data_IF_709508314160
#
_entry.id   IF_709508314160
#
_cell.length_a   1.000
_cell.length_b   1.000
_cell.length_c   1.000
_cell.angle_alpha   90.00
_cell.angle_beta   90.00
_cell.angle_gamma   90.00
#
_symmetry.space_group_name_H-M   'P 1'
#
loop_
_entity.id
_entity.type
_entity.pdbx_description
1 polymer ?
#
# COMPACT_ATOMS: atom_id res chain seq x y z
N UNK A 1 -9.92 -2.35 11.95
CA UNK A 1 -10.99 -3.28 11.19
C UNK A 1 -11.38 -4.31 12.21
N UNK A 2 -13.23 -4.09 12.59
CA UNK A 2 -13.84 -4.88 13.95
C UNK A 2 -13.16 -6.12 13.19
N UNK A 3 -12.98 -7.25 14.23
CA UNK A 3 -12.99 -8.40 14.82
C UNK A 3 -14.27 -9.09 13.43
N UNK A 4 -14.24 -9.77 12.80
CA UNK A 4 -15.48 -10.11 11.82
C UNK A 4 -16.12 -11.45 13.22
N UNK A 5 -17.02 -11.30 14.07
CA UNK A 5 -18.06 -11.70 14.73
C UNK A 5 -18.65 -13.25 13.95
N UNK A 6 -18.30 -14.15 13.84
CA UNK A 6 -18.08 -15.15 13.11
C UNK A 6 -19.17 -15.80 14.38
N UNK A 7 -20.79 -15.81 14.07
CA UNK A 7 -21.62 -16.82 14.72
C UNK A 7 -22.35 -17.70 14.27
N UNK A 8 -22.07 -19.10 14.11
CA UNK A 8 -23.00 -20.21 13.39
C UNK A 8 -24.29 -19.82 14.08
N UNK A 9 -25.14 -19.29 13.47
CA UNK A 9 -26.42 -19.12 13.94
C UNK A 9 -27.25 -20.34 13.49
N UNK A 10 -27.62 -21.84 14.55
CA UNK A 10 -28.30 -22.93 14.39
C UNK A 10 -29.70 -22.23 14.30
N UNK A 11 -30.08 -22.16 12.88
CA UNK A 11 -31.50 -21.68 12.33
C UNK A 11 -32.70 -22.73 12.38
N UNK A 12 -33.22 -22.28 13.37
CA UNK A 12 -34.31 -23.77 13.47
C UNK A 12 -35.24 -23.90 12.45
N UNK A 13 -35.10 -25.24 12.18
CA UNK A 13 -36.16 -25.72 10.83
C UNK A 13 -35.52 -26.12 10.16
N UNK A 14 -35.47 -27.53 10.23
CA UNK A 14 -35.81 -28.69 9.04
C UNK A 14 -34.25 -28.94 7.84
N UNK A 15 -33.22 -27.85 8.01
CA UNK A 15 -32.65 -27.69 6.91
C UNK A 15 -31.53 -27.05 7.46
N UNK A 16 -29.94 -27.70 7.74
CA UNK A 16 -28.87 -27.30 8.69
C UNK A 16 -28.53 -26.68 7.34
N UNK A 17 -28.45 -25.12 7.73
CA UNK A 17 -27.53 -24.18 6.94
C UNK A 17 -26.47 -23.84 7.00
N UNK A 18 -25.12 -22.82 6.89
CA UNK A 18 -24.32 -22.31 7.08
C UNK A 18 -24.84 -20.80 6.74
N UNK A 19 -24.67 -19.46 7.71
CA UNK A 19 -24.44 -18.57 7.43
C UNK A 19 -22.43 -17.94 7.38
N UNK A 20 -22.76 -17.36 6.51
CA UNK A 20 -21.27 -16.15 6.40
C UNK A 20 -21.80 -15.12 6.41
N UNK A 21 -21.45 -14.37 7.13
CA UNK A 21 -21.88 -13.04 7.39
C UNK A 21 -20.23 -12.50 7.15
N UNK A 22 -20.13 -11.44 6.07
CA UNK A 22 -19.21 -10.09 6.04
C UNK A 22 -19.22 -9.46 7.25
N UNK A 23 -18.03 -8.76 7.28
CA UNK A 23 -18.25 -7.04 8.45
C UNK A 23 -18.96 -5.95 7.88
N UNK A 24 -19.72 -5.73 8.45
CA UNK A 24 -20.71 -4.71 7.69
C UNK A 24 -19.73 -2.92 7.41
N UNK A 25 -20.44 -2.58 7.13
CA UNK A 25 -19.76 -1.34 6.05
C UNK A 25 -19.71 -0.57 7.65
N UNK A 26 -18.53 0.07 7.52
CA UNK A 26 -18.28 0.98 8.51
C UNK A 26 -19.04 2.55 8.24
N UNK A 27 -19.87 3.00 9.32
CA UNK A 27 -20.45 4.25 9.05
C UNK A 27 -19.30 5.80 9.35
N UNK A 28 -18.42 4.66 9.97
CA UNK A 28 -17.10 5.92 9.88
C UNK A 28 -16.12 6.33 8.67
N UNK A 29 -17.01 4.97 7.53
CA UNK A 29 -15.90 5.13 6.01
C UNK A 29 -16.29 6.13 5.58
N UNK A 30 -15.78 7.56 4.89
CA UNK A 30 -16.17 8.21 4.13
C UNK A 30 -17.02 7.63 3.05
N UNK A 31 -16.55 6.58 2.11
CA UNK A 31 -17.45 6.14 0.81
C UNK A 31 -18.82 5.02 1.55
N UNK A 32 -19.39 4.80 2.67
CA UNK A 32 -20.24 4.48 3.22
C UNK A 32 -21.32 4.27 2.43
N UNK A 33 -22.25 5.83 1.97
CA UNK A 33 -23.20 5.61 1.40
C UNK A 33 -22.90 5.33 0.05
N UNK A 34 -21.47 5.70 -0.87
CA UNK A 34 -21.88 4.88 -1.73
C UNK A 34 -21.80 3.35 -2.26
N UNK A 35 -21.02 2.41 -1.38
CA UNK A 35 -21.18 1.53 -1.38
C UNK A 35 -22.25 0.63 -1.02
N UNK A 36 -23.31 1.56 -0.05
CA UNK A 36 -24.61 0.74 0.84
C UNK A 36 -25.11 0.89 -0.68
N UNK A 37 -25.28 2.06 -1.48
CA UNK A 37 -26.33 2.46 -2.69
C UNK A 37 -25.90 1.66 -3.71
N UNK A 38 -24.69 1.18 -4.10
CA UNK A 38 -24.26 -0.04 -4.94
C UNK A 38 -24.69 -1.54 -4.47
N UNK A 39 -24.79 -1.88 -3.06
CA UNK A 39 -25.09 -3.23 -2.25
C UNK A 39 -26.68 -3.18 -2.65
N UNK A 40 -27.00 -1.94 -2.27
CA UNK A 40 -28.87 -1.92 -2.45
C UNK A 40 -29.47 -1.92 -4.03
N UNK A 41 -28.38 -1.51 -4.47
CA UNK A 41 -29.05 -1.26 -6.23
C UNK A 41 -28.96 -2.96 -7.00
N UNK A 42 -27.36 -3.81 -6.10
CA UNK A 42 -27.43 -5.14 -6.56
C UNK A 42 -27.98 -6.10 -5.79
N UNK A 43 -28.97 -6.10 -4.98
CA UNK A 43 -29.84 -6.66 -4.09
C UNK A 43 -29.07 -7.70 -3.57
N UNK A 44 -27.36 -7.05 -3.03
CA UNK A 44 -26.66 -7.90 -2.06
C UNK A 44 -27.23 -7.64 -0.60
N UNK A 45 -26.36 -7.99 0.43
CA UNK A 45 -26.51 -7.90 1.93
C UNK A 45 -25.08 -8.55 2.20
N UNK A 46 -24.74 -8.04 3.50
CA UNK A 46 -23.68 -8.60 4.32
C UNK A 46 -23.64 -10.13 5.08
N UNK A 47 -25.17 -10.68 4.36
CA UNK A 47 -25.55 -12.03 5.14
C UNK A 47 -25.71 -13.31 4.57
N UNK A 48 -25.16 -14.55 4.13
CA UNK A 48 -25.35 -15.23 3.47
C UNK A 48 -26.02 -16.57 3.98
N UNK A 49 -26.87 -17.47 3.33
CA UNK A 49 -26.96 -18.61 3.71
C UNK A 49 -26.58 -19.77 2.72
N UNK A 50 -26.18 -20.77 3.11
CA UNK A 50 -25.62 -21.68 2.18
C UNK A 50 -25.79 -23.12 2.74
N UNK A 51 -26.69 -23.93 1.98
CA UNK A 51 -27.36 -25.05 2.63
C UNK A 51 -26.51 -26.36 3.05
N UNK A 52 -26.52 -27.01 4.27
CA UNK A 52 -25.03 -28.06 4.47
C UNK A 52 -24.72 -29.12 2.58
N UNK A 53 -26.57 -29.33 2.64
CA UNK A 53 -26.33 -30.42 1.63
C UNK A 53 -26.70 -29.97 0.35
N UNK A 54 -26.19 -28.32 -0.27
CA UNK A 54 -26.58 -28.20 -1.43
C UNK A 54 -24.79 -28.61 -2.52
N UNK A 55 -25.39 -28.32 -3.90
CA UNK A 55 -24.42 -29.19 -4.54
C UNK A 55 -22.83 -28.06 -4.69
N UNK A 56 -21.96 -28.53 -5.11
CA UNK A 56 -20.28 -27.42 -5.22
C UNK A 56 -21.21 -26.04 -6.15
N UNK A 57 -22.12 -26.97 -7.48
CA UNK A 57 -22.12 -25.78 -8.29
C UNK A 57 -23.51 -24.62 -7.84
N UNK A 58 -24.25 -25.01 -6.62
CA UNK A 58 -24.85 -23.97 -6.10
C UNK A 58 -24.27 -23.58 -4.93
N UNK A 59 -23.39 -23.83 -4.15
CA UNK A 59 -21.89 -23.25 -3.32
C UNK A 59 -21.80 -21.94 -4.00
N UNK A 60 -21.16 -22.08 -4.97
CA UNK A 60 -20.53 -21.64 -5.98
C UNK A 60 -21.02 -20.05 -6.27
N UNK A 61 -22.26 -20.25 -7.11
CA UNK A 61 -23.22 -19.27 -6.76
C UNK A 61 -23.56 -18.57 -5.75
N UNK A 62 -23.35 -18.96 -4.46
CA UNK A 62 -23.67 -18.22 -3.67
C UNK A 62 -22.40 -17.75 -2.88
N UNK A 63 -21.29 -18.27 -3.37
CA UNK A 63 -20.67 -17.80 -3.24
C UNK A 63 -19.50 -16.94 -4.31
N UNK A 64 -20.33 -16.66 -5.55
CA UNK A 64 -20.02 -15.82 -6.34
C UNK A 64 -20.74 -14.18 -5.99
N UNK A 65 -21.80 -14.33 -5.38
CA UNK A 65 -22.45 -13.36 -4.56
C UNK A 65 -22.03 -12.77 -2.98
N UNK A 66 -21.06 -13.26 -2.50
CA UNK A 66 -20.40 -13.19 -1.45
C UNK A 66 -19.25 -12.32 -2.04
N UNK A 67 -18.74 -12.59 -2.83
CA UNK A 67 -17.59 -12.20 -3.49
C UNK A 67 -17.72 -10.48 -3.78
N UNK A 68 -18.95 -10.64 -4.71
CA UNK A 68 -19.35 -9.27 -5.26
C UNK A 68 -19.38 -8.34 -4.00
N UNK A 69 -20.36 -8.73 -2.63
CA UNK A 69 -20.47 -7.93 -1.78
C UNK A 69 -18.98 -7.91 -0.90
N UNK A 70 -18.00 -8.23 -0.89
CA UNK A 70 -16.84 -8.37 0.05
C UNK A 70 -15.90 -7.03 -1.34
N UNK A 71 -16.30 -7.45 -2.42
CA UNK A 71 -15.32 -6.40 -3.80
C UNK A 71 -16.07 -4.98 -3.40
N UNK A 72 -17.56 -4.82 -3.21
CA UNK A 72 -18.17 -3.69 -2.88
C UNK A 72 -17.73 -3.24 -1.67
N UNK A 73 -17.70 -4.02 -0.53
CA UNK A 73 -17.00 -3.39 0.46
C UNK A 73 -15.36 -2.96 0.71
N UNK A 74 -14.81 -3.47 -0.31
CA UNK A 74 -13.15 -3.02 -0.64
C UNK A 74 -13.56 -2.12 -1.40
N UNK A 75 -14.30 -1.61 -2.37
CA UNK A 75 -14.22 -0.36 -2.88
C UNK A 75 -13.30 1.05 -2.53
N UNK A 76 -12.34 1.27 -3.37
CA UNK A 76 -11.83 3.18 -3.17
C UNK A 76 -12.37 3.47 -3.60
N UNK A 77 -12.15 4.65 -3.50
CA UNK A 77 -13.12 5.86 -3.94
C UNK A 77 -12.37 6.33 -6.00
N UNK A 78 -11.59 5.48 -6.14
CA UNK A 78 -10.74 5.54 -7.53
C UNK A 78 -11.95 4.42 -8.24
N UNK A 79 -12.45 3.40 -7.55
CA UNK A 79 -13.11 1.94 -8.73
C UNK A 79 -14.80 2.44 -8.03
N UNK A 80 -15.55 3.15 -6.89
CA UNK A 80 -16.44 3.61 -6.83
C UNK A 80 -16.78 4.91 -8.06
N UNK A 81 -15.73 5.59 -8.66
CA UNK A 81 -16.07 6.74 -9.47
C UNK A 81 -15.91 5.92 -11.06
N UNK A 82 -14.86 5.03 -11.52
CA UNK A 82 -14.82 4.70 -12.40
C UNK A 82 -15.39 3.66 -12.75
N UNK A 83 -16.37 2.90 -11.61
CA UNK A 83 -16.65 1.43 -11.94
C UNK A 83 -18.16 1.92 -12.57
N UNK A 84 -18.55 0.98 -13.81
CA UNK A 84 -19.88 0.88 -13.95
C UNK A 84 -21.06 0.64 -13.41
N UNK A 85 -22.32 0.68 -13.18
CA UNK A 85 -23.10 0.14 -12.67
C UNK A 85 -23.59 -1.65 -12.86
N UNK A 86 -22.92 -2.00 -13.98
CA UNK A 86 -22.71 -3.27 -14.64
C UNK A 86 -21.62 -4.06 -14.63
N UNK A 87 -20.49 -3.30 -13.98
CA UNK A 87 -19.25 -3.98 -13.77
C UNK A 87 -19.45 -4.65 -12.12
N UNK A 88 -19.24 -6.07 -12.08
CA UNK A 88 -18.78 -6.85 -11.08
C UNK A 88 -17.62 -7.06 -10.37
N UNK A 89 -16.86 -7.12 -11.35
CA UNK A 89 -15.34 -7.24 -10.68
C UNK A 89 -14.75 -8.69 -11.62
N UNK A 90 -13.37 -8.81 -11.55
CA UNK A 90 -12.73 -8.25 -10.66
C UNK A 90 -12.78 -6.49 -10.79
N UNK A 91 -12.33 -5.64 -9.93
CA UNK A 91 -11.90 -4.04 -10.05
C UNK A 91 -11.11 -3.43 -10.45
N UNK A 92 -9.56 -3.98 -9.23
CA UNK A 92 -8.91 -4.31 -9.47
C UNK A 92 -7.75 -5.42 -8.74
N UNK A 93 -6.89 -6.26 -9.03
CA UNK A 93 -5.93 -7.01 -8.75
C UNK A 93 -5.82 -6.55 -7.01
N UNK A 94 -5.54 -5.53 -6.47
CA UNK A 94 -5.70 -5.41 -5.12
C UNK A 94 -7.16 -5.87 -4.44
N UNK A 95 -7.89 -4.77 -4.83
CA UNK A 95 -9.90 -5.15 -4.11
C UNK A 95 -10.03 -6.91 -4.31
N UNK A 96 -9.82 -7.20 -5.54
CA UNK A 96 -9.82 -8.74 -5.41
C UNK A 96 -9.04 -9.28 -4.47
N UNK A 97 -7.87 -9.29 -4.09
CA UNK A 97 -6.49 -9.88 -3.44
C UNK A 97 -7.01 -10.02 -2.03
N UNK A 98 -7.73 -8.28 -1.13
CA UNK A 98 -8.48 -7.69 -0.33
C UNK A 98 -9.70 -8.82 0.05
N UNK A 99 -10.63 -8.66 -1.31
CA UNK A 99 -11.95 -9.66 -0.56
C UNK A 99 -11.51 -11.11 -0.93
N UNK A 100 -10.62 -11.80 -0.90
CA UNK A 100 -11.18 -12.97 -1.53
C UNK A 100 -9.87 -13.47 -0.37
N UNK A 101 -8.95 -12.55 0.45
CA UNK A 101 -8.50 -12.85 1.66
C UNK A 101 -9.09 -12.72 2.73
N UNK A 102 -10.10 -11.60 2.66
CA UNK A 102 -11.24 -11.43 3.77
C UNK A 102 -11.85 -13.08 3.89
N UNK A 103 -12.80 -13.67 2.86
CA UNK A 103 -13.48 -14.26 2.74
C UNK A 103 -12.81 -15.60 3.01
N UNK A 104 -11.51 -15.69 2.89
CA UNK A 104 -10.53 -16.95 3.52
C UNK A 104 -10.52 -16.97 4.64
N UNK A 105 -10.10 -15.73 5.03
CA UNK A 105 -10.03 -15.38 6.68
C UNK A 105 -11.43 -16.10 7.96
N UNK A 106 -12.88 -15.65 7.24
CA UNK A 106 -14.02 -15.74 7.64
C UNK A 106 -14.02 -17.60 7.45
N UNK A 107 -13.70 -17.99 6.69
CA UNK A 107 -14.33 -19.37 5.92
C UNK A 107 -13.47 -20.59 7.06
N UNK A 108 -11.96 -19.81 7.33
CA UNK A 108 -10.92 -20.44 8.13
C UNK A 108 -11.76 -20.51 9.63
N UNK A 109 -11.97 -18.99 10.27
CA UNK A 109 -12.56 -19.14 11.19
C UNK A 109 -13.64 -19.80 11.71
N UNK A 110 -15.13 -19.90 10.21
CA UNK A 110 -15.86 -21.13 10.55
C UNK A 110 -15.67 -22.17 11.08
N UNK A 111 -14.63 -22.79 9.97
CA UNK A 111 -14.14 -24.22 9.75
C UNK A 111 -13.71 -24.51 11.07
N UNK A 112 -13.22 -23.26 11.92
CA UNK A 112 -12.82 -23.79 13.51
C UNK A 112 -13.94 -24.46 14.21
N UNK A 113 -15.46 -23.67 14.24
CA UNK A 113 -16.38 -24.31 15.09
C UNK A 113 -17.26 -25.12 14.17
N UNK A 114 -16.91 -25.31 13.02
CA UNK A 114 -18.35 -25.63 12.33
C UNK A 114 -18.44 -27.20 12.80
N UNK A 115 -19.39 -27.65 12.71
CA UNK A 115 -20.48 -29.35 12.60
C UNK A 115 -19.99 -29.70 11.35
N UNK A 116 -19.96 -31.20 11.66
CA UNK A 116 -19.73 -32.15 10.32
C UNK A 116 -20.53 -32.14 9.30
N UNK A 117 -21.81 -31.48 9.15
CA UNK A 117 -22.89 -30.83 8.23
C UNK A 117 -22.29 -30.08 7.55
N UNK A 118 -21.84 -28.99 8.45
CA UNK A 118 -21.30 -27.67 7.91
C UNK A 118 -19.66 -27.37 7.01
N UNK A 119 -19.08 -28.67 8.04
CA UNK A 119 -17.62 -28.42 7.45
C UNK A 119 -17.39 -28.87 5.87
N UNK A 120 -18.23 -29.96 5.40
CA UNK A 120 -18.15 -30.12 3.63
C UNK A 120 -18.21 -29.21 3.02
N UNK A 121 -19.37 -28.00 2.80
CA UNK A 121 -19.55 -26.99 2.58
C UNK A 121 -19.11 -25.99 2.39
N UNK A 122 -17.96 -25.62 3.76
CA UNK A 122 -17.11 -24.70 4.00
C UNK A 122 -16.29 -24.98 3.55
N UNK A 123 -15.47 -26.08 3.23
CA UNK A 123 -14.47 -26.54 2.68
C UNK A 123 -14.16 -26.20 0.89
N UNK A 124 -15.61 -26.61 0.65
CA UNK A 124 -15.28 -26.29 -0.70
C UNK A 124 -15.49 -25.30 -1.11
N UNK A 125 -16.32 -24.03 -0.14
CA UNK A 125 -15.95 -22.83 -0.61
C UNK A 125 -14.40 -21.96 -0.33
N UNK A 126 -13.53 -22.93 0.72
CA UNK A 126 -12.45 -22.25 0.95
C UNK A 126 -11.53 -23.22 0.20
N UNK A 127 -11.57 -23.97 -0.80
CA UNK A 127 -10.68 -24.35 -1.63
C UNK A 127 -11.41 -23.42 -3.08
N UNK A 128 -12.41 -23.26 -2.96
CA UNK A 128 -12.26 -22.58 -4.66
C UNK A 128 -11.54 -21.17 -4.28
N UNK A 129 -11.96 -20.70 -3.07
CA UNK A 129 -11.38 -19.08 -3.10
C UNK A 129 -9.67 -19.42 -3.14
N UNK A 130 -8.97 -20.63 -2.62
CA UNK A 130 -7.37 -20.74 -2.69
C UNK A 130 -7.11 -20.87 -4.04
N UNK A 131 -8.28 -21.42 -5.09
CA UNK A 131 -7.82 -21.44 -6.41
C UNK A 131 -7.98 -20.38 -7.29
N UNK A 132 -9.03 -19.56 -6.81
CA UNK A 132 -9.08 -18.20 -7.18
C UNK A 132 -7.71 -17.29 -6.87
N UNK A 133 -7.12 -17.60 -5.66
CA UNK A 133 -6.14 -16.41 -5.22
C UNK A 133 -4.75 -17.27 -5.92
N UNK A 134 -4.82 -18.43 -5.76
CA UNK A 134 -3.56 -18.70 -6.69
C UNK A 134 -3.74 -18.58 -8.57
N UNK A 135 -4.62 -18.22 -8.71
CA UNK A 135 -4.76 -18.16 -10.50
C UNK A 135 -5.22 -16.35 -10.78
N UNK A 136 -4.73 -15.31 -9.74
CA UNK A 136 -4.13 -14.28 -9.90
C UNK A 136 -3.31 -13.86 -10.07
N UNK A 137 -2.11 -15.16 -10.43
CA UNK A 137 -0.86 -15.00 -11.22
C UNK A 137 -1.11 -14.33 -12.66
N UNK A 138 -0.65 -12.70 -12.67
CA UNK A 138 -0.63 -12.44 -13.86
C UNK A 138 0.31 -13.36 -15.13
N UNK A 139 -0.12 -13.04 -16.30
CA UNK A 139 0.98 -13.48 -17.21
C UNK A 139 1.34 -12.43 -17.06
N UNK A 140 2.92 -12.26 -15.89
CA UNK A 140 3.68 -11.09 -15.52
C UNK A 140 4.53 -11.29 -17.14
N UNK A 141 4.21 -10.62 -17.94
CA UNK A 141 5.12 -10.54 -19.56
C UNK A 141 6.12 -9.66 -19.22
N UNK A 142 6.13 -9.30 -18.21
CA UNK A 142 7.66 -8.61 -18.19
C UNK A 142 8.37 -9.11 -16.31
N UNK A 143 8.29 -9.87 -15.90
CA UNK A 143 8.97 -10.75 -14.87
C UNK A 143 10.74 -10.38 -14.97
N UNK A 144 10.77 -9.28 -13.93
CA UNK A 144 12.32 -8.56 -13.78
C UNK A 144 13.17 -9.19 -14.10
N UNK A 145 14.36 -9.20 -14.69
CA UNK A 145 15.30 -9.75 -14.91
C UNK A 145 16.13 -9.97 -14.19
N UNK A 146 16.50 -11.17 -12.99
CA UNK A 146 17.55 -11.35 -12.10
C UNK A 146 18.69 -11.22 -12.55
N UNK A 147 19.37 -10.53 -12.24
CA UNK A 147 20.88 -9.86 -12.36
C UNK A 147 21.80 -11.08 -11.66
N UNK A 148 22.59 -11.63 -12.40
CA UNK A 148 23.83 -12.43 -11.10
C UNK A 148 24.74 -11.41 -10.97
N UNK A 149 24.88 -10.83 -10.28
CA UNK A 149 25.99 -10.16 -9.46
C UNK A 149 26.69 -10.97 -8.51
N UNK A 150 27.60 -10.32 -7.60
CA UNK A 150 28.48 -10.45 -6.19
C UNK A 150 27.46 -10.40 -5.58
N UNK A 151 26.93 -10.92 -4.88
CA UNK A 151 25.91 -10.97 -3.92
C UNK A 151 26.41 -11.11 -2.34
N UNK A 152 27.92 -10.78 -2.30
CA UNK A 152 28.31 -10.71 -0.66
C UNK A 152 27.47 -9.73 0.23
N UNK A 153 27.36 -8.58 -0.26
CA UNK A 153 26.57 -7.64 0.11
C UNK A 153 25.04 -8.24 1.04
N UNK A 154 24.49 -8.56 0.35
CA UNK A 154 22.88 -9.20 0.40
C UNK A 154 23.02 -10.29 1.23
N UNK A 155 24.08 -11.26 0.51
CA UNK A 155 24.10 -12.72 1.59
C UNK A 155 24.50 -11.92 3.59
N UNK A 156 25.36 -11.16 3.55
CA UNK A 156 26.16 -10.25 4.85
C UNK A 156 24.68 -9.69 5.60
N UNK A 157 23.79 -8.97 4.67
CA UNK A 157 22.57 -8.43 5.53
C UNK A 157 21.57 -9.30 5.43
N UNK A 158 21.46 -10.66 4.73
CA UNK A 158 20.49 -11.74 5.60
C UNK A 158 21.13 -12.30 6.47
N UNK A 159 22.27 -12.73 6.60
CA UNK A 159 23.02 -13.24 8.04
C UNK A 159 23.36 -12.60 9.15
N UNK A 160 23.12 -11.00 8.81
CA UNK A 160 23.02 -10.45 9.98
C UNK A 160 21.69 -10.01 10.53
N UNK A 161 20.19 -10.40 9.98
CA UNK A 161 19.08 -10.33 10.15
C UNK A 161 18.72 -11.67 11.06
N UNK A 162 19.17 -12.43 10.57
CA UNK A 162 18.74 -13.98 10.92
C UNK A 162 19.89 -14.21 12.02
N UNK A 163 20.62 -13.33 12.84
CA UNK A 163 21.47 -12.98 14.19
C UNK A 163 20.85 -12.47 14.72
N UNK A 164 20.14 -11.20 14.54
CA UNK A 164 18.75 -10.47 14.85
C UNK A 164 17.52 -10.93 15.29
N UNK A 165 17.48 -12.46 14.62
CA UNK A 165 16.30 -13.05 14.84
C UNK A 165 15.02 -12.42 13.58
N UNK A 166 15.83 -12.65 12.71
CA UNK A 166 14.72 -12.19 11.19
C UNK A 166 14.45 -13.43 10.82
N UNK A 167 13.27 -13.81 10.26
CA UNK A 167 13.20 -15.24 9.71
C UNK A 167 12.56 -15.13 8.04
N UNK A 168 13.26 -15.76 7.22
CA UNK A 168 12.66 -15.33 6.46
C UNK A 168 12.36 -16.59 5.50
N UNK A 169 11.86 -16.60 3.93
CA UNK A 169 11.95 -17.33 3.39
C UNK A 169 12.39 -16.71 1.74
N UNK A 170 12.74 -15.78 2.07
CA UNK A 170 13.29 -15.02 0.81
C UNK A 170 14.54 -14.76 1.12
N UNK A 171 15.53 -14.45 -0.04
CA UNK A 171 16.85 -14.22 -0.92
C UNK A 171 16.56 -12.47 -1.29
N UNK A 172 17.70 -12.14 -1.06
CA UNK A 172 17.89 -11.03 -1.41
C UNK A 172 18.25 -10.91 -3.18
N UNK A 173 17.89 -10.54 -4.11
CA UNK A 173 18.33 -10.24 -5.43
C UNK A 173 18.84 -9.18 -6.39
N UNK A 174 19.28 -9.09 -7.13
CA UNK A 174 19.53 -7.75 -7.72
C UNK A 174 18.42 -7.65 -9.08
N UNK A 175 17.59 -6.76 -9.50
CA UNK A 175 17.15 -6.75 -11.02
C UNK A 175 17.27 -5.75 -11.31
N UNK A 176 17.06 -6.20 -12.74
CA UNK A 176 17.45 -4.93 -13.84
C UNK A 176 16.30 -3.74 -13.80
N UNK A 177 17.02 -2.86 -13.77
CA UNK A 177 15.62 -1.90 -13.29
C UNK A 177 15.07 -0.87 -12.05
N UNK A 178 14.91 -2.29 -11.30
CA UNK A 178 14.55 -2.05 -9.82
C UNK A 178 15.93 -2.30 -8.78
N UNK A 179 17.01 -2.34 -9.11
CA UNK A 179 17.90 -2.81 -7.80
C UNK A 179 17.86 -4.27 -7.28
N UNK A 180 17.82 -3.84 -5.82
CA UNK A 180 17.93 -5.06 -5.17
C UNK A 180 16.17 -5.22 -4.62
N UNK A 181 16.24 -6.41 -4.73
CA UNK A 181 14.56 -7.04 -4.18
C UNK A 181 14.40 -8.22 -3.56
N UNK A 182 13.48 -8.81 -3.50
CA UNK A 182 13.59 -10.18 -2.96
C UNK A 182 12.65 -11.56 -3.54
N UNK A 183 13.10 -12.62 -3.54
CA UNK A 183 13.08 -13.85 -4.46
C UNK A 183 12.37 -14.65 -3.60
N UNK A 184 11.78 -15.45 -3.59
CA UNK A 184 11.53 -16.79 -2.55
C UNK A 184 12.32 -18.01 -2.90
N UNK A 185 12.74 -18.53 -2.07
CA UNK A 185 13.51 -20.04 -1.33
C UNK A 185 12.96 -21.19 -2.26
N UNK A 186 11.48 -20.72 -1.83
CA UNK A 186 10.63 -22.45 -1.63
C UNK A 186 9.15 -21.57 -2.27
N UNK A 187 8.53 -22.87 -2.26
CA UNK A 187 6.87 -22.14 -2.63
C UNK A 187 6.50 -21.76 -1.28
N UNK A 188 5.87 -20.52 -1.12
CA UNK A 188 5.04 -19.98 -0.33
C UNK A 188 3.72 -20.06 -0.65
N UNK A 189 2.71 -20.33 0.38
CA UNK A 189 1.13 -20.32 -0.14
C UNK A 189 0.29 -19.31 0.69
N UNK A 190 -0.71 -18.78 -0.14
CA UNK A 190 -1.59 -18.03 1.22
C UNK A 190 -1.39 -18.14 2.40
N UNK A 191 -1.12 -16.65 2.81
CA UNK A 191 -0.90 -16.97 4.83
C UNK A 191 -0.06 -17.51 5.43
N UNK A 192 0.62 -18.07 4.41
CA UNK A 192 2.03 -18.46 4.83
C UNK A 192 2.85 -17.07 5.49
N UNK A 193 4.15 -17.16 6.53
CA UNK A 193 4.78 -15.49 6.52
C UNK A 193 6.10 -15.65 5.70
N UNK A 194 6.35 -14.93 4.78
CA UNK A 194 7.32 -14.97 3.94
C UNK A 194 8.91 -14.00 4.86
N UNK A 195 8.37 -13.43 5.52
CA UNK A 195 9.05 -12.42 6.36
C UNK A 195 8.70 -12.37 7.82
N UNK A 196 9.43 -12.79 8.63
CA UNK A 196 9.31 -12.12 10.04
C UNK A 196 10.39 -11.24 10.49
N UNK A 197 10.20 -10.04 10.75
CA UNK A 197 11.37 -8.92 11.81
C UNK A 197 10.73 -9.07 13.36
N UNK A 198 12.14 -9.17 14.16
CA UNK A 198 11.84 -8.72 15.13
C UNK A 198 11.26 -7.39 15.30
N UNK A 199 10.90 -6.74 16.23
CA UNK A 199 10.34 -5.17 16.93
C UNK A 199 11.90 -4.51 16.94
N UNK A 200 12.90 -5.61 17.80
CA UNK A 200 13.98 -4.96 17.93
C UNK A 200 14.91 -4.37 16.72
N UNK A 201 14.89 -5.13 15.68
CA UNK A 201 15.77 -4.77 14.60
C UNK A 201 14.68 -3.70 13.48
N UNK A 202 13.68 -3.01 14.31
CA UNK A 202 13.43 -2.00 13.60
C UNK A 202 13.88 -0.55 14.29
N UNK A 203 13.76 0.29 12.81
CA UNK A 203 14.33 1.69 13.25
C UNK A 203 12.90 2.42 13.11
N UNK A 204 13.17 3.02 14.86
CA UNK A 204 11.65 3.70 14.91
C UNK A 204 12.12 5.34 15.86
N UNK A 205 11.03 6.31 16.32
CA UNK A 205 11.18 6.72 17.18
C UNK A 205 11.63 6.13 18.68
N UNK A 206 10.94 5.13 18.53
CA UNK A 206 11.36 4.55 20.21
C UNK A 206 13.11 4.29 20.46
N UNK A 207 14.04 3.76 18.92
CA UNK A 207 15.23 3.56 18.84
C UNK A 207 15.65 5.38 19.18
N UNK A 208 15.58 5.97 18.47
CA UNK A 208 15.61 7.67 18.01
C UNK A 208 15.99 8.15 19.72
N UNK A 209 14.81 7.79 20.64
CA UNK A 209 14.42 8.12 21.84
C UNK A 209 15.73 7.57 23.18
N UNK A 210 16.42 6.59 22.34
CA UNK A 210 17.50 6.12 23.04
C UNK A 210 19.02 6.62 23.30
N UNK A 211 19.16 7.52 21.86
CA UNK A 211 20.42 7.77 21.40
C UNK A 211 20.94 9.30 22.29
N UNK A 212 21.82 9.21 22.33
CA UNK A 212 22.42 10.74 22.95
C UNK A 212 22.20 11.90 21.67
N UNK A 213 21.61 11.48 20.50
CA UNK A 213 21.18 12.59 19.72
C UNK A 213 19.68 13.50 19.67
N UNK A 214 19.06 12.59 20.19
CA UNK A 214 17.87 12.71 21.01
C UNK A 214 17.90 13.52 22.10
N UNK A 215 18.69 13.30 22.89
CA UNK A 215 18.94 13.86 24.29
C UNK A 215 19.80 15.32 24.02
N UNK A 216 19.60 15.60 23.19
CA UNK A 216 20.49 16.98 22.64
C UNK A 216 19.30 17.55 21.92
N UNK A 217 18.83 17.00 21.03
CA UNK A 217 17.63 18.03 20.49
C UNK A 217 16.17 18.05 21.02
N UNK A 218 15.84 17.03 21.94
CA UNK A 218 14.70 16.87 22.47
C UNK A 218 13.64 18.16 22.95
N UNK A 219 15.11 19.61 22.93
CA UNK A 219 14.31 20.83 23.81
C UNK A 219 15.00 21.89 23.02
N UNK A 220 14.43 21.62 21.39
CA UNK A 220 14.51 22.21 20.46
C UNK A 220 13.72 22.15 19.79
N UNK A 221 12.31 23.50 20.08
CA UNK A 221 11.33 23.38 19.47
C UNK A 221 10.89 23.45 18.12
N UNK A 222 12.31 23.73 17.30
CA UNK A 222 12.69 23.64 15.85
C UNK A 222 12.83 22.80 15.08
N UNK A 223 12.71 21.51 15.91
CA UNK A 223 13.41 19.98 15.19
C UNK A 223 11.92 19.14 15.57
N UNK A 224 11.09 18.62 14.50
CA UNK A 224 10.50 17.80 14.40
C UNK A 224 10.90 15.96 14.42
N UNK A 225 10.46 15.15 15.48
CA UNK A 225 11.04 13.76 15.57
C UNK A 225 11.47 13.30 14.13
N UNK A 226 10.49 13.69 13.49
CA UNK A 226 10.58 13.46 11.93
C UNK A 226 12.01 13.47 11.34
N UNK A 227 12.06 15.04 11.39
CA UNK A 227 13.60 15.43 11.41
C UNK A 227 15.26 14.60 11.87
N UNK A 228 14.82 15.00 13.09
CA UNK A 228 15.86 14.00 14.02
C UNK A 228 15.80 12.22 13.73
N UNK A 229 14.97 11.88 13.25
CA UNK A 229 15.04 10.54 12.14
C UNK A 229 16.13 10.50 11.36
N UNK A 230 15.84 11.70 10.28
CA UNK A 230 16.99 11.93 9.33
C UNK A 230 17.89 12.08 9.47
N UNK A 231 18.13 13.02 10.15
CA UNK A 231 19.43 13.48 11.03
C UNK A 231 20.61 12.36 11.76
N UNK A 232 19.80 11.29 12.26
CA UNK A 232 19.94 10.42 12.84
C UNK A 232 20.54 8.75 12.08
N UNK A 233 19.98 9.13 11.27
CA UNK A 233 20.41 8.40 9.52
C UNK A 233 21.22 8.49 9.12
N UNK A 234 21.61 10.05 8.87
CA UNK A 234 23.58 10.67 8.06
C UNK A 234 23.83 10.10 9.16
N UNK A 235 23.94 10.27 10.61
CA UNK A 235 25.04 9.85 11.50
C UNK A 235 25.53 8.38 11.67
N UNK A 236 24.51 7.47 11.53
CA UNK A 236 24.48 5.82 11.68
C UNK A 236 25.17 5.23 10.12
N UNK A 237 25.05 6.05 9.05
CA UNK A 237 25.70 5.66 7.28
C UNK A 237 26.95 5.75 7.91
N UNK A 238 27.45 6.62 8.78
CA UNK A 238 28.85 6.50 8.50
C UNK A 238 29.61 6.27 10.15
N UNK A 239 28.82 5.72 11.07
CA UNK A 239 29.25 5.26 12.42
C UNK A 239 29.45 3.90 12.21
N UNK A 240 31.28 3.55 12.07
CA UNK A 240 31.43 2.14 12.22
C UNK A 240 30.32 1.09 13.02
N UNK A 241 30.34 1.87 14.50
CA UNK A 241 29.84 0.91 15.46
C UNK A 241 28.36 0.56 15.25
N UNK A 242 27.70 1.49 14.59
CA UNK A 242 26.34 1.14 14.13
C UNK A 242 26.02 -0.29 14.06
N UNK A 243 24.93 -0.55 15.34
CA UNK A 243 24.43 -1.97 14.99
C UNK A 243 23.39 -1.98 13.62
N UNK A 244 23.47 -1.18 12.66
CA UNK A 244 23.20 -0.94 11.77
C UNK A 244 23.90 -0.83 10.77
N UNK A 245 25.13 -0.91 10.73
CA UNK A 245 26.21 -0.81 9.89
C UNK A 245 26.25 -1.33 8.42
N UNK A 246 25.91 -2.69 8.44
CA UNK A 246 25.48 -3.45 7.28
C UNK A 246 24.33 -3.00 6.54
N UNK A 247 23.29 -2.77 7.35
CA UNK A 247 22.27 -1.88 6.77
C UNK A 247 22.57 -1.01 5.75
N UNK A 248 22.92 0.09 6.36
CA UNK A 248 22.97 1.91 5.71
C UNK A 248 24.15 1.14 4.57
N UNK A 249 24.97 0.19 4.47
CA UNK A 249 26.42 -0.16 3.79
C UNK A 249 25.47 -0.77 2.51
N UNK A 250 24.11 -1.37 2.15
CA UNK A 250 23.54 -2.25 1.92
C UNK A 250 22.57 -0.67 0.88
N UNK A 251 22.26 0.02 1.66
CA UNK A 251 21.47 0.94 0.59
C UNK A 251 22.16 1.85 -0.28
N UNK A 252 21.28 1.74 -1.25
CA UNK A 252 21.78 2.66 -2.56
C UNK A 252 22.94 4.06 -2.32
N UNK A 253 23.92 4.35 -2.79
CA UNK A 253 24.42 5.67 -2.48
C UNK A 253 23.83 6.84 -3.10
N UNK A 254 22.85 6.79 -4.08
CA UNK A 254 22.09 7.72 -4.47
C UNK A 254 20.40 6.84 -4.75
N UNK A 255 19.68 7.71 -4.29
CA UNK A 255 18.29 7.49 -5.34
C UNK A 255 18.20 8.02 -6.16
N UNK A 256 17.07 7.49 -6.90
CA UNK A 256 16.29 7.95 -8.10
C UNK A 256 15.14 8.54 -8.32
N UNK A 257 15.04 9.14 -7.07
CA UNK A 257 13.56 9.63 -6.98
C UNK A 257 13.14 10.95 -7.74
N UNK A 258 11.73 11.50 -8.06
CA UNK A 258 12.09 12.85 -8.75
C UNK A 258 12.77 14.19 -7.87
N UNK A 259 12.68 13.97 -6.59
CA UNK A 259 13.72 14.86 -5.87
C UNK A 259 15.13 15.09 -6.29
N UNK A 260 15.81 14.04 -6.73
CA UNK A 260 17.03 14.19 -7.07
C UNK A 260 17.13 13.95 -8.98
N UNK A 261 16.31 14.24 -9.71
CA UNK A 261 16.11 14.31 -10.59
C UNK A 261 16.76 15.82 -11.49
N UNK A 262 17.93 14.93 -12.78
CA UNK A 262 18.75 16.02 -13.70
C UNK A 262 17.96 16.98 -14.25
N UNK A 263 18.71 17.80 -14.82
CA UNK A 263 18.14 18.79 -15.60
C UNK A 263 17.53 18.06 -16.86
N UNK A 264 17.68 17.11 -17.28
CA UNK A 264 17.18 16.22 -18.46
C UNK A 264 15.63 15.47 -18.21
N UNK A 265 16.06 14.91 -17.04
CA UNK A 265 14.46 14.65 -16.58
C UNK A 265 13.69 15.57 -15.86
N UNK A 266 14.15 16.59 -15.55
CA UNK A 266 13.12 17.35 -15.03
C UNK A 266 12.35 18.65 -16.24
N UNK A 267 13.17 18.59 -17.58
CA UNK A 267 13.33 19.38 -18.65
C UNK A 267 12.30 17.93 -19.62
N UNK A 268 11.92 17.19 -19.35
CA UNK A 268 10.93 16.05 -19.91
C UNK A 268 9.51 16.25 -19.03
N UNK A 269 9.85 16.36 -18.15
CA UNK A 269 8.60 16.97 -17.27
C UNK A 269 7.63 18.52 -17.73
N UNK A 270 8.64 19.31 -18.60
CA UNK A 270 7.89 20.89 -18.44
C UNK A 270 6.82 20.79 -18.94
N UNK A 271 5.35 21.44 -18.34
CA UNK A 271 4.78 21.82 -18.62
C UNK A 271 3.43 20.88 -17.91
N UNK A 272 3.83 20.11 -17.32
CA UNK A 272 3.16 18.66 -16.62
C UNK A 272 2.91 19.23 -15.00
N UNK A 273 1.66 18.73 -14.49
CA UNK A 273 1.68 19.17 -12.93
C UNK A 273 2.67 18.93 -12.17
N UNK A 274 3.17 17.70 -12.09
CA UNK A 274 4.26 17.28 -11.77
C UNK A 274 5.59 17.74 -12.03
N UNK A 275 6.01 18.46 -12.57
CA UNK A 275 7.11 19.36 -12.93
C UNK A 275 7.08 20.43 -11.24
N UNK A 276 5.90 21.24 -11.72
CA UNK A 276 5.61 22.30 -9.92
C UNK A 276 5.59 21.45 -9.05
N UNK A 277 5.18 20.46 -8.79
CA UNK A 277 5.30 19.72 -7.49
C UNK A 277 7.12 19.41 -7.09
N UNK A 278 7.54 18.84 -8.63
CA UNK A 278 8.87 18.70 -7.76
C UNK A 278 10.06 19.67 -7.80
N UNK A 279 9.51 20.84 -8.11
CA UNK A 279 9.71 22.08 -8.15
C UNK A 279 10.04 22.83 -6.61
N UNK A 280 8.56 22.54 -6.30
CA UNK A 280 7.91 22.96 -4.56
C UNK A 280 8.37 22.11 -3.71
N UNK A 281 8.71 20.66 -3.86
CA UNK A 281 8.95 19.96 -2.71
C UNK A 281 10.65 20.12 -2.69
N UNK A 282 11.52 20.02 -3.83
CA UNK A 282 12.85 20.59 -3.61
C UNK A 282 13.30 21.41 -2.59
N UNK A 283 12.37 23.00 -2.97
CA UNK A 283 12.63 24.13 -2.65
C UNK A 283 11.97 23.83 -1.10
N UNK A 284 10.98 23.40 -0.66
CA UNK A 284 10.57 23.05 0.74
C UNK A 284 12.09 22.17 1.42
N UNK A 285 12.36 21.01 1.12
CA UNK A 285 13.66 20.58 1.68
C UNK A 285 15.02 21.51 1.71
N UNK A 286 14.25 22.45 0.75
CA UNK A 286 16.05 23.40 0.59
C UNK A 286 16.23 24.37 2.08
N UNK A 287 14.63 24.83 2.13
CA UNK A 287 14.64 25.57 3.02
C UNK A 287 15.07 25.00 4.38
N UNK A 288 14.30 23.47 4.61
CA UNK A 288 14.56 22.72 5.79
C UNK A 288 15.87 22.60 5.92
N UNK A 289 16.76 22.51 4.85
CA UNK A 289 18.18 21.91 5.33
C UNK A 289 18.60 23.44 5.58
N UNK A 290 18.60 24.54 5.04
CA UNK A 290 18.84 26.17 5.45
C UNK A 290 18.91 26.44 6.70
N UNK A 291 17.52 25.90 6.95
CA UNK A 291 17.24 26.12 8.74
C UNK A 291 17.95 25.39 9.83
N UNK A 292 18.40 24.30 9.40
CA UNK A 292 18.86 23.51 10.36
C UNK A 292 20.42 23.72 10.18
N UNK A 293 20.94 24.29 9.08
CA UNK A 293 22.78 24.58 8.90
C UNK A 293 23.08 25.74 8.52
N UNK A 294 23.92 26.24 9.12
CA UNK A 294 24.51 25.42 9.98
C UNK A 294 25.07 26.03 11.57
N UNK A 295 23.41 26.08 12.28
CA UNK A 295 22.98 26.16 13.53
C UNK A 295 23.56 25.10 13.99
N UNK A 296 22.99 24.03 13.90
CA UNK A 296 23.13 22.82 14.56
C UNK A 296 24.32 22.29 14.94
N UNK A 297 25.55 22.48 13.81
CA UNK A 297 27.12 22.29 13.83
C UNK A 297 27.80 22.99 15.04
N UNK A 298 26.92 24.37 14.81
CA UNK A 298 27.98 25.56 15.52
C UNK A 298 27.52 24.81 17.12
N UNK A 299 26.34 24.88 17.47
CA UNK A 299 25.19 24.24 18.51
C UNK A 299 26.04 23.35 19.06
N UNK A 300 26.09 21.84 18.06
CA UNK A 300 26.28 20.95 19.07
C UNK A 300 27.82 20.28 18.21
N UNK A 301 29.10 20.55 18.16
CA UNK A 301 30.06 20.59 16.28
C UNK A 301 30.36 19.05 17.49
N UNK A 302 30.49 18.28 18.49
CA UNK A 302 30.43 16.71 18.73
C UNK A 302 29.44 15.76 17.82
N UNK A 303 28.16 16.38 17.58
CA UNK A 303 27.43 15.40 17.06
C UNK A 303 27.14 15.77 15.80
N UNK A 304 27.05 17.22 15.42
CA UNK A 304 26.87 17.54 13.85
C UNK A 304 28.33 17.84 13.47
N UNK A 305 29.09 17.28 12.24
CA UNK A 305 29.99 17.40 11.83
C UNK A 305 30.05 17.96 10.22
N UNK A 306 30.50 18.87 10.18
CA UNK A 306 30.19 19.88 8.94
C UNK A 306 29.75 18.81 7.49
N UNK A 307 31.27 18.05 7.57
CA UNK A 307 31.54 17.32 6.38
C UNK A 307 30.84 16.24 6.23
N UNK A 308 30.26 15.85 7.29
CA UNK A 308 29.09 14.73 7.30
C UNK A 308 27.51 15.19 7.34
N UNK A 309 26.91 16.12 7.39
CA UNK A 309 25.79 17.24 7.24
C UNK A 309 25.84 17.96 6.35
N UNK A 310 26.08 17.34 5.34
CA UNK A 310 26.00 18.09 3.78
C UNK A 310 24.42 18.13 3.39
N UNK A 311 24.28 18.58 2.49
CA UNK A 311 23.05 19.04 1.68
C UNK A 311 22.68 17.27 1.14
N UNK A 312 23.94 16.86 0.26
CA UNK A 312 23.64 15.51 -0.42
C UNK A 312 22.88 14.98 0.70
N UNK A 313 24.01 14.14 1.59
CA UNK A 313 23.72 13.27 3.15
C UNK A 313 22.03 13.85 3.21
N UNK A 314 21.82 15.29 3.46
CA UNK A 314 20.27 15.73 3.96
C UNK A 314 19.24 14.94 3.15
N UNK A 315 19.58 15.17 1.76
CA UNK A 315 18.42 14.87 0.68
C UNK A 315 18.92 13.54 0.54
N UNK A 316 20.19 12.60 0.78
CA UNK A 316 19.65 11.32 0.71
C UNK A 316 18.75 10.51 1.89
N UNK A 317 18.99 10.97 3.39
CA UNK A 317 18.27 10.46 4.41
C UNK A 317 16.39 10.94 3.96
N UNK A 318 16.40 12.28 3.38
CA UNK A 318 15.10 12.49 3.33
C UNK A 318 14.38 11.13 2.00
N UNK A 319 15.12 10.76 1.31
CA UNK A 319 14.67 10.17 0.15
C UNK A 319 14.88 8.56 0.59
N UNK A 320 15.70 7.90 1.29
CA UNK A 320 15.72 7.05 2.16
C UNK A 320 14.41 6.71 3.03
N UNK A 321 13.63 7.77 3.99
CA UNK A 321 12.56 7.91 4.34
C UNK A 321 10.95 7.76 3.77
N UNK A 322 11.61 8.71 2.74
CA UNK A 322 10.51 8.72 1.47
C UNK A 322 9.86 7.44 0.95
N UNK A 323 11.52 6.74 0.18
CA UNK A 323 10.79 5.35 -0.53
C UNK A 323 11.28 3.92 0.34
N UNK A 324 11.62 4.20 1.56
CA UNK A 324 11.76 2.87 2.09
C UNK A 324 11.06 2.62 3.55
N UNK A 325 10.45 4.14 4.26
CA UNK A 325 9.87 3.61 5.35
C UNK A 325 8.41 3.03 5.34
N UNK A 326 8.21 2.77 6.33
CA UNK A 326 6.43 2.12 6.42
C UNK A 326 5.77 2.35 7.56
N UNK A 327 4.51 2.54 7.61
CA UNK A 327 3.46 2.87 9.04
C UNK A 327 3.17 1.45 9.81
N UNK A 328 4.09 1.47 10.52
CA UNK A 328 3.62 -0.05 11.92
C UNK A 328 3.24 0.48 13.36
N UNK A 329 2.43 -0.11 13.70
CA UNK A 329 1.49 -0.57 14.86
C UNK A 329 2.60 -1.26 15.56
N UNK A 330 3.64 -0.57 16.86
CA UNK A 330 4.24 -1.12 17.24
C UNK A 330 3.68 -1.83 18.56
N UNK A 331 4.15 -2.45 19.63
CA UNK A 331 3.79 -3.23 20.32
C UNK A 331 3.26 -2.56 21.41
N UNK A 332 4.09 -1.45 21.22
CA UNK A 332 3.27 0.06 22.51
C UNK A 332 1.90 0.30 22.14
N UNK A 333 1.28 -0.01 20.77
CA UNK A 333 0.04 0.52 19.83
C UNK A 333 0.43 2.21 19.40
N UNK A 334 1.61 2.57 19.44
CA UNK A 334 1.91 3.74 18.59
C UNK A 334 1.73 3.42 17.46
N UNK A 335 1.47 3.81 16.49
CA UNK A 335 1.12 4.16 14.92
C UNK A 335 2.45 5.13 14.30
N UNK A 336 3.83 4.22 14.01
CA UNK A 336 4.78 4.77 14.09
C UNK A 336 5.55 4.56 12.34
N UNK A 337 6.55 5.85 12.27
CA UNK A 337 6.92 5.60 10.84
C UNK A 337 8.11 4.94 11.08
N UNK A 338 8.10 3.66 9.92
CA UNK A 338 9.92 2.89 10.47
C UNK A 338 10.39 2.73 9.07
N UNK A 339 11.76 2.44 9.64
CA UNK A 339 12.34 1.93 8.48
C UNK A 339 12.61 0.54 8.63
N UNK A 340 12.43 -0.49 7.79
CA UNK A 340 12.51 -2.01 8.57
C UNK A 340 13.65 -2.71 7.60
N UNK A 341 14.61 -2.81 7.90
CA UNK A 341 15.65 -3.48 7.74
C UNK A 341 15.51 -4.72 7.04
N UNK A 342 15.95 -5.57 5.71
CA UNK A 342 15.20 -6.17 4.83
C UNK A 342 14.29 -6.26 4.20
N UNK A 343 13.11 -6.04 4.93
CA UNK A 343 11.30 -5.88 4.64
C UNK A 343 11.72 -4.68 3.57
N UNK A 344 12.20 -3.63 4.07
CA UNK A 344 11.75 -2.16 2.97
C UNK A 344 13.40 -2.47 1.59
N UNK A 345 13.39 -3.77 1.24
CA UNK A 345 13.93 -3.93 0.26
C UNK A 345 13.09 -4.41 -1.08
N UNK A 346 11.87 -5.13 -0.50
CA UNK A 346 11.00 -5.86 -1.19
C UNK A 346 10.38 -4.84 -1.76
N UNK A 347 10.63 -5.12 -3.46
CA UNK A 347 9.58 -3.75 -4.52
C UNK A 347 8.05 -3.91 -4.70
N UNK A 348 7.54 -3.26 -5.09
CA UNK A 348 6.32 -3.02 -5.45
C UNK A 348 5.94 -3.47 -6.68
N UNK A 349 4.42 -3.93 -6.40
CA UNK A 349 3.59 -4.42 -7.74
C UNK A 349 2.30 -4.48 -7.58
N UNK A 350 1.84 -3.56 -8.66
CA UNK A 350 -0.06 -3.50 -8.67
C UNK A 350 -0.46 -4.75 -8.00
N UNK A 351 0.07 -6.00 -8.22
CA UNK A 351 -0.40 -7.63 -8.04
C UNK A 351 0.68 -8.30 -6.82
N UNK A 352 0.40 -7.98 -5.44
CA UNK A 352 1.51 -7.86 -4.91
C UNK A 352 1.31 -8.77 -4.26
N UNK A 353 2.19 -9.80 -3.48
CA UNK A 353 2.21 -11.16 -2.66
C UNK A 353 1.90 -10.79 -1.68
N UNK A 354 2.50 -9.68 -1.11
CA UNK A 354 1.99 -9.49 0.67
C UNK A 354 1.43 -8.11 0.44
N UNK A 355 -0.02 -8.12 0.69
CA UNK A 355 -1.10 -6.62 1.08
C UNK A 355 -1.05 -6.16 2.41
N UNK A 356 -1.21 -7.14 3.19
CA UNK A 356 -1.69 -6.52 4.51
C UNK A 356 -0.45 -6.88 5.84
N UNK A 357 0.14 -5.83 5.86
CA UNK A 357 1.08 -5.57 7.12
C UNK A 357 1.22 -4.43 7.88
N UNK A 358 1.70 -4.45 8.60
CA UNK A 358 2.47 -2.79 9.50
C UNK A 358 1.63 -3.11 10.97
N UNK A 359 1.59 -4.19 11.08
CA UNK A 359 1.22 -4.46 12.76
C UNK A 359 2.70 -5.31 13.92
N UNK A 360 2.86 -4.98 14.34
CA UNK A 360 3.75 -6.04 15.60
C UNK A 360 2.79 -7.34 16.12
N UNK A 361 3.14 -8.22 16.41
CA UNK A 361 2.31 -9.25 16.64
C UNK A 361 2.96 -9.13 19.15
N UNK A 362 1.74 -9.32 19.64
CA UNK A 362 2.09 -9.01 20.69
C UNK A 362 2.82 -9.76 21.43
N UNK A 363 2.68 -11.19 20.66
CA UNK A 363 3.15 -12.57 21.75
C UNK A 363 4.81 -12.69 21.35
N UNK A 364 4.64 -12.52 19.70
CA UNK A 364 6.17 -12.84 19.04
C UNK A 364 7.07 -11.61 19.16
N UNK A 365 6.39 -10.44 19.22
CA UNK A 365 7.40 -8.94 19.39
C UNK A 365 7.88 -9.32 18.05
N UNK A 366 7.44 -9.53 16.88
CA UNK A 366 8.05 -9.30 15.57
C UNK A 366 6.59 -8.72 14.58
N UNK A 367 7.02 -7.72 13.63
CA UNK A 367 5.85 -7.45 12.07
C UNK A 367 6.41 -8.85 11.55
N UNK A 368 5.03 -9.10 10.80
CA UNK A 368 5.07 -10.07 10.26
C UNK A 368 4.75 -9.95 8.32
N UNK A 369 4.91 -10.55 7.36
CA UNK A 369 4.41 -10.20 6.10
C UNK A 369 3.85 -11.38 5.55
N UNK A 370 2.58 -11.76 6.23
CA UNK A 370 1.73 -12.73 5.03
C UNK A 370 1.28 -12.53 4.01
N UNK A 371 1.59 -14.07 3.31
CA UNK A 371 1.40 -13.70 1.90
C UNK A 371 -0.62 -13.50 1.80
N UNK A 372 -1.13 -12.64 0.73
CA UNK A 372 -2.33 -12.64 0.15
C UNK A 372 -2.76 -13.42 -1.49
N UNK A 373 -1.20 -13.40 -1.61
CA UNK A 373 -1.48 -14.44 -2.88
C UNK A 373 -0.15 -15.48 -2.96
N UNK A 374 -0.14 -16.97 -3.17
CA UNK A 374 1.30 -17.89 -2.90
C UNK A 374 2.27 -16.71 -4.15
N UNK A 375 3.65 -17.15 -3.70
CA UNK A 375 4.92 -16.54 -4.70
C UNK A 375 5.45 -18.06 -4.48
N UNK A 376 6.05 -18.59 -6.08
CA UNK A 376 6.62 -19.59 -6.31
C UNK A 376 8.31 -19.57 -6.10
N UNK A 377 9.19 -20.74 -5.65
CA UNK A 377 10.32 -20.85 -5.40
C UNK A 377 11.24 -20.14 -6.97
N UNK A 378 12.05 -19.14 -6.64
CA UNK A 378 12.49 -18.13 -7.86
C UNK A 378 11.57 -17.06 -8.26
N UNK A 379 10.91 -16.94 -7.32
CA UNK A 379 9.60 -15.98 -8.14
C UNK A 379 10.27 -14.32 -7.01
N UNK A 380 9.70 -12.92 -7.74
CA UNK A 380 10.18 -12.16 -6.85
C UNK A 380 8.68 -12.01 -6.04
N UNK A 381 9.31 -12.16 -4.54
CA UNK A 381 7.67 -11.22 -4.05
C UNK A 381 7.89 -10.24 -4.00
N UNK A 382 6.52 -9.86 -3.73
CA UNK A 382 6.19 -7.80 -3.85
C UNK A 382 5.66 -7.48 -2.56
N UNK A 383 6.04 -6.81 -2.86
CA UNK A 383 4.97 -5.92 -1.24
C UNK A 383 4.00 -4.48 -2.04
N UNK A 384 2.77 -4.23 -1.72
CA UNK A 384 2.32 -3.09 -1.63
C UNK A 384 2.84 -1.82 -1.02
N UNK A 385 3.09 -0.55 -1.68
CA UNK A 385 3.44 0.36 -1.07
C UNK A 385 2.28 0.94 -0.60
N UNK A 386 1.29 0.93 -1.33
CA UNK A 386 -0.12 1.53 -1.50
C UNK A 386 -1.28 1.41 -2.43
N UNK A 387 -1.98 2.46 -2.97
CA UNK A 387 -2.74 3.02 -3.92
C UNK A 387 -2.49 4.09 -4.47
N UNK A 388 -0.53 4.63 -4.73
CA UNK A 388 -0.52 6.00 -5.17
C UNK A 388 -0.28 5.87 -6.73
N UNK A 389 -0.68 7.19 -7.38
CA UNK A 389 -0.58 7.06 -8.57
C UNK A 389 0.78 7.37 -8.77
N UNK A 390 1.07 7.32 -10.22
CA UNK A 390 2.51 7.26 -11.15
C UNK A 390 3.35 8.46 -10.64
N UNK A 391 2.60 9.61 -10.18
CA UNK A 391 3.04 11.16 -9.67
C UNK A 391 3.74 10.80 -8.23
N UNK A 392 3.10 10.50 -7.52
CA UNK A 392 3.92 9.79 -6.46
C UNK A 392 5.33 9.22 -6.36
N UNK A 393 4.45 8.01 -7.11
CA UNK A 393 5.75 7.01 -6.99
C UNK A 393 6.97 7.23 -7.43
N UNK A 394 7.03 8.40 -8.78
CA UNK A 394 7.84 8.75 -9.23
C UNK A 394 8.52 9.81 -8.37
N UNK A 395 7.70 10.64 -7.80
CA UNK A 395 8.33 11.69 -6.85
C UNK A 395 9.20 10.90 -5.22
N UNK A 396 8.29 10.13 -4.55
CA UNK A 396 8.81 9.40 -3.62
C UNK A 396 9.38 8.04 -3.37
N UNK A 397 9.74 7.41 -4.47
CA UNK A 397 10.16 6.06 -5.23
C UNK A 397 10.99 5.88 -5.91
N UNK A 398 10.91 7.01 -6.36
CA UNK A 398 11.73 6.59 -7.98
C UNK A 398 11.77 5.77 -9.61
N UNK A 399 10.01 5.15 -9.12
CA UNK A 399 9.80 4.39 -10.35
C UNK A 399 8.56 4.81 -10.52
N UNK A 400 8.04 4.31 -11.89
CA UNK A 400 6.99 4.38 -12.47
C UNK A 400 6.12 2.94 -12.68
N UNK A 401 5.21 2.11 -12.44
CA UNK A 401 4.75 1.11 -13.00
C UNK A 401 3.67 0.72 -13.81
N UNK A 402 3.97 -0.61 -14.97
CA UNK A 402 2.83 -0.12 -16.19
C UNK A 402 1.45 -0.34 -15.90
N UNK A 403 0.75 -0.04 -16.31
CA UNK A 403 -0.88 0.03 -16.19
C UNK A 403 -1.38 0.52 -14.71
N UNK A 404 -0.25 1.33 -14.15
CA UNK A 404 -1.03 1.41 -12.45
C UNK A 404 -2.53 1.69 -12.56
N UNK A 405 -3.42 1.19 -12.29
CA UNK A 405 -4.97 1.24 -12.06
C UNK A 405 -5.01 2.51 -10.87
N UNK A 406 -4.23 3.01 -10.07
CA UNK A 406 -4.46 4.18 -9.24
C UNK A 406 -3.84 5.71 -10.41
N UNK A 407 -3.32 5.59 -11.22
CA UNK A 407 -3.05 6.66 -12.24
C UNK A 407 -4.91 7.63 -12.82
N UNK A 408 -4.72 8.97 -12.03
CA UNK A 408 -5.66 9.93 -12.01
C UNK A 408 -4.94 11.32 -12.52
N UNK A 409 -5.22 11.72 -13.63
CA UNK A 409 -5.58 13.47 -12.99
C UNK A 409 -6.70 13.95 -12.82
N UNK A 410 -6.59 14.78 -11.58
CA UNK A 410 -7.66 15.66 -11.02
C UNK A 410 -7.67 16.98 -11.80
N UNK A 411 -9.42 17.10 -11.88
CA UNK A 411 -9.37 18.11 -12.97
C UNK A 411 -10.89 18.69 -12.11
N UNK A 412 -10.07 20.22 -11.58
CA UNK A 412 -10.97 21.00 -10.86
C UNK A 412 -11.88 22.01 -12.05
N UNK A 413 -13.04 21.79 -11.90
CA UNK A 413 -14.12 22.77 -12.53
C UNK A 413 -14.49 23.79 -11.63
N UNK A 414 -14.46 25.00 -12.23
CA UNK A 414 -14.97 26.05 -11.51
C UNK A 414 -16.05 26.45 -12.01
N UNK A 415 -17.58 26.59 -11.75
CA UNK A 415 -18.67 26.91 -12.19
C UNK A 415 -19.01 28.34 -11.58
N UNK A 416 -18.74 29.10 -12.64
CA UNK A 416 -19.16 30.67 -11.90
C UNK A 416 -21.14 30.71 -12.50
N UNK A 417 -21.69 30.77 -11.59
CA UNK A 417 -23.32 30.91 -11.69
C UNK A 417 -23.23 32.20 -12.06
N UNK A 418 -23.44 32.58 -13.48
CA UNK A 418 -23.02 34.75 -13.56
C UNK A 418 -25.35 34.02 -13.27
N UNK A 419 -25.22 34.75 -12.34
CA UNK A 419 -26.72 35.07 -11.93
C UNK A 419 -27.03 36.57 -12.93
N UNK A 420 -27.13 36.47 -14.35
CA UNK A 420 -27.62 37.74 -15.30
C UNK A 420 -28.99 38.15 -13.96
N UNK A 421 -29.39 37.70 -13.53
CA UNK A 421 -30.48 38.37 -12.89
C UNK A 421 -30.60 38.51 -11.08
N UNK A 422 -30.34 40.29 -10.94
CA UNK A 422 -31.08 40.19 -9.84
C UNK A 422 -30.04 40.74 -8.60
N UNK A 423 -28.79 41.45 -8.33
CA UNK A 423 -28.98 42.33 -7.12
C UNK A 423 -28.60 41.20 -6.06
N UNK A 424 -27.72 40.70 -5.93
CA UNK A 424 -26.77 40.05 -4.55
C UNK A 424 -25.60 39.78 -4.90
N UNK A 425 -24.41 40.23 -4.44
CA UNK A 425 -22.40 39.74 -4.59
C UNK A 425 -22.55 38.62 -3.76
N UNK A 426 -23.14 37.93 -3.86
CA UNK A 426 -22.26 36.24 -3.47
C UNK A 426 -22.01 35.22 -4.70
N UNK A 427 -21.02 35.26 -5.49
CA UNK A 427 -21.24 34.32 -6.55
C UNK A 427 -20.35 33.51 -5.37
N UNK A 428 -21.27 32.38 -5.26
CA UNK A 428 -20.52 31.01 -4.55
C UNK A 428 -20.04 30.11 -5.43
N UNK A 429 -18.91 30.30 -6.00
CA UNK A 429 -18.16 29.29 -6.63
C UNK A 429 -18.06 27.82 -6.28
N UNK A 430 -18.84 26.80 -6.19
CA UNK A 430 -18.61 25.91 -5.77
C UNK A 430 -17.86 25.08 -6.45
N UNK A 431 -16.66 24.74 -6.79
CA UNK A 431 -15.56 24.03 -7.25
C UNK A 431 -15.77 22.27 -7.21
N UNK A 432 -16.25 21.22 -7.88
CA UNK A 432 -16.18 20.11 -8.27
C UNK A 432 -14.95 19.73 -8.77
N UNK A 433 -14.28 18.87 -7.99
CA UNK A 433 -13.29 18.32 -8.19
C UNK A 433 -13.81 16.85 -9.48
N UNK A 434 -13.51 16.22 -9.90
CA UNK A 434 -13.95 15.21 -10.89
C UNK A 434 -12.04 14.70 -11.77
N UNK A 435 -12.03 13.66 -11.73
CA UNK A 435 -10.93 12.72 -11.78
C UNK A 435 -10.79 12.02 -13.57
N UNK A 436 -10.33 12.00 -14.25
CA UNK A 436 -9.43 11.18 -15.35
C UNK A 436 -8.71 10.47 -15.57
N UNK A 437 -8.85 9.51 -16.73
CA UNK A 437 -8.04 8.46 -16.67
C UNK A 437 -7.18 8.50 -17.69
N UNK A 438 -6.18 8.04 -18.30
CA UNK A 438 -5.62 7.66 -19.39
C UNK A 438 -6.57 6.46 -20.24
N UNK A 439 -6.46 6.58 -21.47
CA UNK A 439 -7.20 6.05 -22.49
C UNK A 439 -7.27 4.31 -21.86
N UNK A 440 -5.97 3.94 -22.11
CA UNK A 440 -5.34 2.34 -21.55
C UNK A 440 -6.07 1.72 -20.62
N UNK A 441 -6.40 2.71 -19.54
CA UNK A 441 -7.27 1.77 -18.26
C UNK A 441 -8.81 1.24 -18.38
N UNK A 442 -9.50 1.94 -20.41
CA UNK A 442 -11.09 1.70 -20.91
C UNK A 442 -10.79 -0.01 -20.67
N UNK A 443 -11.74 -0.34 -19.77
CA UNK A 443 -12.35 -2.20 -20.27
C UNK A 443 -13.65 -1.85 -21.40
N UNK A 444 -14.18 -0.95 -21.76
CA UNK A 444 -15.06 -0.93 -22.86
C UNK A 444 -14.06 -1.27 -24.38
N UNK A 445 -13.93 -2.10 -25.21
CA UNK A 445 -13.68 -2.65 -26.45
C UNK A 445 -14.06 -2.37 -27.34
N UNK A 446 -14.96 -0.92 -27.20
CA UNK A 446 -15.04 0.16 -27.97
C UNK A 446 -14.24 0.78 -28.97
N UNK A 447 -15.10 1.31 -30.07
CA UNK A 447 -13.81 2.37 -30.31
C UNK A 447 -13.38 3.93 -29.00
N UNK A 448 -12.05 4.27 -29.07
CA UNK A 448 -11.73 5.01 -28.05
C UNK A 448 -12.88 6.38 -27.96
N UNK A 449 -13.98 5.99 -27.85
CA UNK A 449 -15.12 6.89 -26.86
C UNK A 449 -14.00 7.38 -25.84
N UNK A 450 -13.97 8.90 -25.95
CA UNK A 450 -13.21 9.77 -24.76
C UNK A 450 -14.41 9.70 -23.52
N UNK A 451 -14.31 8.15 -23.42
CA UNK A 451 -15.49 7.93 -22.39
C UNK A 451 -14.90 8.75 -21.10
N UNK A 452 -15.75 10.02 -20.48
CA UNK A 452 -15.51 10.70 -19.61
C UNK A 452 -16.38 9.57 -18.70
N UNK A 453 -15.70 9.71 -17.26
CA UNK A 453 -16.10 8.90 -16.72
C UNK A 453 -17.65 9.48 -16.19
N UNK A 454 -18.93 8.24 -15.70
CA UNK A 454 -19.99 8.95 -15.84
C UNK A 454 -20.36 9.88 -15.24
N UNK A 455 -19.80 9.96 -14.04
CA UNK A 455 -19.92 11.34 -13.13
C UNK A 455 -19.58 12.36 -13.39
N UNK A 456 -18.36 12.23 -13.80
CA UNK A 456 -17.88 13.82 -14.79
C UNK A 456 -18.70 14.22 -16.48
N UNK A 457 -19.65 12.70 -16.92
CA UNK A 457 -20.61 12.95 -18.33
C UNK A 457 -21.73 13.66 -17.71
N UNK A 458 -22.07 13.08 -16.31
CA UNK A 458 -23.28 13.76 -16.08
C UNK A 458 -23.70 14.96 -15.23
N UNK A 459 -22.04 15.77 -14.81
CA UNK A 459 -21.73 16.65 -14.50
C UNK A 459 -21.65 17.68 -15.61
N UNK A 460 -21.14 17.56 -16.39
CA UNK A 460 -20.65 18.52 -18.00
C UNK A 460 -22.28 18.92 -18.37
N UNK A 461 -23.10 17.34 -18.39
CA UNK A 461 -24.83 17.29 -18.90
C UNK A 461 -25.48 18.59 -18.07
N UNK A 462 -25.51 18.40 -17.03
CA UNK A 462 -25.92 19.12 -16.01
C UNK A 462 -25.58 20.49 -16.33
N UNK A 463 -24.45 20.97 -16.66
CA UNK A 463 -24.44 22.05 -16.68
C UNK A 463 -24.08 23.03 -17.62
N UNK A 464 -23.91 22.03 -18.73
CA UNK A 464 -24.30 22.30 -20.19
C UNK A 464 -25.89 21.87 -20.70
N UNK A 465 -26.62 21.97 -19.68
CA UNK A 465 -28.24 21.66 -19.76
C UNK A 465 -28.33 21.26 -21.05
N UNK A 466 -27.64 19.77 -21.40
CA UNK A 466 -28.12 18.84 -22.54
C UNK A 466 -28.87 17.25 -21.91
#
# INVERSE_FOLDING_TARGET
MAAAAAEVAAAGGGGEMVVVRLPPLSQDDPLFQDKKRILDSRNLSCLFQVPNSCSAADAFKVLDRIIQAARIAHMDELELYFTGDDDFGPLSTRNELESLNLLLKILNTLLLTANVGAMGVLQVLRDEILIRLRSLELEDNDQMVVQIRNQNMEDSLLKWGEQHGVKTKLQIAFFEGAGRGMVASENIDVGDIALEIPESSIISEELLCQSGMFLALKDLDSITTETMLLLWSIRERYNPSSKFKIYFEALPANFNTGLSFGIDALAALEGTLLFDELMQARQHLRQQYDELFPMLCIKFPDIFKQDVYTWDNFLWACELWYSNSMMVVLSSGKLTTCLIPIAGLLNHSVSPHILNYGRVDKVTKSLKFPLSRPCKAGEQCFLSYGKHPGSHLITFYGFLPRDNPYDVIPLDLDTSVDEEDSSSPSVTTSQTSHMVRGTWLSRLRGPPTYGLPHRLVSHLHAILGC
#
